data_IF_413269858676
#
_entry.id   IF_413269858676
#
_cell.length_a   1.000
_cell.length_b   1.000
_cell.length_c   1.000
_cell.angle_alpha   90.00
_cell.angle_beta   90.00
_cell.angle_gamma   90.00
#
_symmetry.space_group_name_H-M   'P 1'
#
loop_
_entity.id
_entity.type
_entity.pdbx_description
1 polymer ?
#
# COMPACT_ATOMS: atom_id res chain seq x y z
N UNK A 1 -59.73 6.10 -22.99
CA UNK A 1 -59.09 6.60 -22.77
C UNK A 1 -58.16 6.21 -21.90
N UNK A 2 -57.21 5.93 -23.07
CA UNK A 2 -55.64 6.89 -22.62
C UNK A 2 -54.82 6.88 -21.53
N UNK A 3 -54.00 6.36 -20.55
CA UNK A 3 -52.75 7.44 -21.18
C UNK A 3 -51.65 5.91 -21.02
N UNK A 4 -51.09 5.67 -22.26
CA UNK A 4 -49.51 4.90 -22.11
C UNK A 4 -48.57 6.02 -23.07
N UNK A 5 -48.12 6.65 -22.34
CA UNK A 5 -46.91 7.13 -22.75
C UNK A 5 -45.76 7.77 -21.68
N UNK A 6 -44.77 6.56 -21.32
CA UNK A 6 -43.45 7.01 -22.23
C UNK A 6 -42.80 8.43 -21.60
N UNK A 7 -41.67 8.04 -20.66
CA UNK A 7 -40.38 9.13 -19.94
C UNK A 7 -39.42 8.26 -20.52
N UNK A 8 -39.17 9.06 -22.00
CA UNK A 8 -37.65 9.31 -22.22
C UNK A 8 -36.66 10.35 -21.99
N UNK A 9 -36.16 10.48 -21.05
CA UNK A 9 -34.94 11.10 -20.71
C UNK A 9 -33.56 11.23 -21.33
N UNK A 10 -33.92 12.19 -22.58
CA UNK A 10 -32.93 12.29 -23.74
C UNK A 10 -31.83 13.51 -22.53
N UNK A 11 -30.58 12.71 -22.21
CA UNK A 11 -29.38 13.46 -22.14
C UNK A 11 -28.72 14.64 -23.19
N UNK A 12 -29.27 15.55 -22.90
CA UNK A 12 -29.07 16.97 -23.75
C UNK A 12 -27.34 16.95 -23.68
N UNK A 13 -26.59 16.92 -24.46
CA UNK A 13 -25.11 16.64 -24.64
C UNK A 13 -24.94 18.43 -24.87
N UNK A 14 -24.02 19.09 -24.36
CA UNK A 14 -23.82 20.00 -24.59
C UNK A 14 -22.05 19.83 -24.82
N UNK A 15 -21.94 19.33 -26.64
CA UNK A 15 -20.63 18.62 -26.72
C UNK A 15 -20.53 20.25 -27.47
N UNK A 16 -19.33 20.72 -27.47
CA UNK A 16 -18.98 22.06 -28.15
C UNK A 16 -18.12 21.27 -29.51
N UNK A 17 -18.61 21.87 -30.84
CA UNK A 17 -17.83 21.25 -31.95
C UNK A 17 -16.50 22.21 -32.56
N UNK A 18 -15.51 21.91 -32.42
CA UNK A 18 -14.39 22.47 -33.46
C UNK A 18 -13.25 22.35 -32.50
N UNK A 19 -12.90 21.90 -30.92
CA UNK A 19 -11.44 21.46 -30.96
C UNK A 19 -10.74 20.64 -31.30
N UNK A 20 -10.08 20.63 -32.38
CA UNK A 20 -8.51 19.88 -32.87
C UNK A 20 -7.70 20.39 -31.82
N UNK A 21 -7.42 19.08 -31.00
CA UNK A 21 -6.45 18.86 -29.81
C UNK A 21 -5.18 18.69 -30.48
N UNK A 22 -4.62 18.34 -31.97
CA UNK A 22 -3.37 18.38 -32.69
C UNK A 22 -2.40 19.64 -32.15
N UNK A 23 -2.33 20.43 -31.73
CA UNK A 23 -1.76 21.51 -31.20
C UNK A 23 -0.82 21.94 -30.40
N UNK A 24 -0.61 20.98 -29.68
CA UNK A 24 0.08 21.00 -28.49
C UNK A 24 1.24 20.55 -29.22
N UNK A 25 2.27 21.03 -29.16
CA UNK A 25 3.69 20.96 -29.92
C UNK A 25 4.61 20.64 -28.70
N UNK A 26 4.70 19.14 -28.04
CA UNK A 26 5.87 19.21 -27.64
C UNK A 26 5.74 17.83 -27.23
N UNK A 27 6.65 16.78 -28.88
CA UNK A 27 6.77 15.83 -28.83
C UNK A 27 8.72 16.43 -29.61
N UNK A 28 9.36 15.67 -28.44
CA UNK A 28 10.97 16.10 -28.37
C UNK A 28 11.29 14.48 -29.04
N UNK A 29 11.44 13.86 -30.17
CA UNK A 29 12.07 13.26 -30.73
C UNK A 29 13.34 13.22 -30.39
N UNK A 30 14.37 12.80 -29.15
CA UNK A 30 15.64 12.08 -29.68
C UNK A 30 16.42 11.40 -28.96
N UNK A 31 16.85 10.23 -29.81
CA UNK A 31 17.35 8.77 -29.76
C UNK A 31 18.55 9.51 -29.06
N UNK A 32 19.32 9.02 -29.16
CA UNK A 32 20.38 7.72 -29.48
C UNK A 32 20.21 6.48 -28.22
N UNK A 33 19.78 5.45 -29.12
CA UNK A 33 19.97 3.80 -28.58
C UNK A 33 21.88 3.39 -29.02
N UNK A 34 22.79 3.12 -27.70
CA UNK A 34 23.71 2.35 -27.84
C UNK A 34 24.06 1.52 -26.80
N UNK A 35 23.62 0.02 -27.69
CA UNK A 35 23.90 -1.19 -26.41
C UNK A 35 23.98 -2.32 -27.82
N UNK A 36 25.48 -2.73 -28.29
CA UNK A 36 26.20 -4.28 -28.11
C UNK A 36 27.79 -4.06 -28.09
N UNK A 37 27.65 -4.78 -26.91
CA UNK A 37 29.50 -5.25 -26.83
C UNK A 37 29.74 -6.44 -27.64
N UNK A 38 30.32 -6.51 -28.33
CA UNK A 38 31.29 -8.12 -28.92
C UNK A 38 32.73 -7.61 -29.91
N UNK A 39 33.98 -8.47 -28.62
CA UNK A 39 35.23 -7.92 -29.23
C UNK A 39 35.72 -9.55 -28.48
N UNK A 40 36.51 -10.35 -29.35
CA UNK A 40 37.83 -10.66 -28.58
C UNK A 40 39.33 -10.43 -29.07
N UNK A 41 40.09 -10.76 -28.36
CA UNK A 41 41.22 -10.95 -29.41
C UNK A 41 41.63 -9.26 -29.43
N UNK A 42 43.23 -8.72 -28.80
CA UNK A 42 44.51 -8.01 -28.82
C UNK A 42 45.27 -7.82 -27.28
N UNK A 43 46.50 -8.33 -27.90
CA UNK A 43 47.59 -8.11 -27.24
C UNK A 43 48.02 -6.69 -26.66
N UNK A 44 49.26 -7.04 -25.08
CA UNK A 44 49.65 -5.80 -24.67
C UNK A 44 50.75 -5.12 -25.46
N UNK A 45 52.02 -4.31 -25.18
CA UNK A 45 52.21 -3.95 -23.51
C UNK A 45 52.69 -2.19 -22.75
N UNK A 46 52.53 -2.53 -21.50
CA UNK A 46 53.01 -1.63 -20.71
C UNK A 46 54.69 -0.73 -21.47
N UNK A 47 54.59 0.12 -20.98
CA UNK A 47 55.37 0.79 -19.54
C UNK A 47 55.11 1.69 -18.39
N UNK A 48 55.03 1.70 -17.38
CA UNK A 48 56.04 2.40 -16.25
C UNK A 48 56.05 3.67 -16.22
N UNK A 49 55.29 4.10 -15.38
CA UNK A 49 55.90 5.33 -14.32
C UNK A 49 55.32 5.81 -13.52
N UNK A 50 56.34 5.55 -12.06
CA UNK A 50 55.38 6.30 -10.70
C UNK A 50 55.51 8.02 -10.35
N UNK A 51 54.76 8.15 -9.76
CA UNK A 51 55.50 9.04 -8.62
C UNK A 51 53.88 9.82 -7.71
N UNK A 52 54.15 9.75 -6.70
CA UNK A 52 53.06 10.34 -5.14
C UNK A 52 53.48 11.82 -5.24
N UNK A 53 53.05 12.70 -4.87
CA UNK A 53 53.17 13.68 -3.45
C UNK A 53 53.40 15.30 -4.13
N UNK A 54 51.65 16.08 -4.55
CA UNK A 54 51.89 17.39 -4.09
C UNK A 54 50.46 18.12 -3.75
N UNK A 55 49.69 18.54 -2.99
CA UNK A 55 50.33 19.30 -1.57
C UNK A 55 49.91 21.11 -2.22
N UNK A 56 48.76 21.14 -1.43
CA UNK A 56 48.20 22.38 -0.70
C UNK A 56 47.86 23.66 -1.70
N UNK A 57 47.21 24.03 -1.65
CA UNK A 57 45.95 25.78 -1.19
C UNK A 57 45.73 26.24 -2.01
N UNK A 58 44.82 27.43 -2.06
CA UNK A 58 43.60 27.41 -1.02
C UNK A 58 43.45 28.76 -1.74
N UNK A 59 41.73 29.33 -1.28
CA UNK A 59 41.06 30.36 -1.33
C UNK A 59 40.42 31.02 -2.26
N UNK A 60 39.00 31.01 -2.07
CA UNK A 60 38.54 32.44 -2.25
C UNK A 60 37.17 32.64 -2.68
N UNK A 61 36.47 33.12 -1.35
CA UNK A 61 34.99 33.41 -1.80
C UNK A 61 33.65 32.87 -1.07
N UNK A 62 32.75 33.45 -0.41
CA UNK A 62 32.81 35.05 -0.16
C UNK A 62 30.76 34.50 0.26
N UNK A 63 30.60 35.03 1.48
CA UNK A 63 29.85 35.33 2.17
C UNK A 63 28.73 35.80 1.81
N UNK A 64 27.63 34.33 1.49
CA UNK A 64 26.08 34.69 1.77
C UNK A 64 25.69 33.54 2.63
N UNK A 65 24.75 33.57 3.56
CA UNK A 65 24.47 33.10 4.51
C UNK A 65 23.11 32.40 3.78
N UNK A 66 23.57 30.85 3.11
CA UNK A 66 21.65 30.40 2.98
C UNK A 66 21.15 29.79 3.99
N UNK A 67 19.56 29.54 4.66
CA UNK A 67 18.93 29.42 5.42
C UNK A 67 19.46 27.91 5.64
N UNK A 68 19.56 27.56 6.92
CA UNK A 68 19.71 26.34 7.37
C UNK A 68 17.94 25.43 6.46
N UNK A 69 18.52 24.97 4.90
CA UNK A 69 17.36 23.75 4.99
C UNK A 69 17.39 22.90 5.54
N UNK A 70 16.64 22.38 6.73
CA UNK A 70 15.88 21.55 7.53
C UNK A 70 15.98 20.47 6.34
N UNK A 71 16.70 19.28 6.83
CA UNK A 71 16.75 17.97 5.82
C UNK A 71 15.29 17.66 5.34
N UNK A 72 14.50 17.89 4.63
CA UNK A 72 13.28 17.16 4.81
C UNK A 72 13.38 16.05 5.09
N UNK A 73 13.08 15.45 6.25
CA UNK A 73 13.08 14.18 6.44
C UNK A 73 12.09 13.40 5.59
N UNK A 74 12.62 12.69 4.63
CA UNK A 74 12.09 11.96 3.88
C UNK A 74 11.74 10.82 4.93
N UNK A 75 10.32 11.16 5.33
CA UNK A 75 10.13 9.60 6.57
C UNK A 75 9.55 8.64 5.55
N UNK A 76 10.75 7.40 5.04
CA UNK A 76 10.43 6.47 4.02
C UNK A 76 9.11 6.57 4.10
N UNK A 77 8.24 6.28 3.36
CA UNK A 77 6.81 6.12 2.71
C UNK A 77 6.42 4.74 3.79
N UNK A 78 5.39 4.95 5.21
CA UNK A 78 5.16 3.61 5.83
C UNK A 78 4.58 2.41 5.13
N UNK A 79 5.22 1.37 4.20
CA UNK A 79 4.79 0.85 3.17
C UNK A 79 3.99 -0.37 4.04
N UNK A 80 2.89 -0.53 4.15
CA UNK A 80 1.64 -1.39 5.03
C UNK A 80 1.25 -2.36 3.76
N UNK A 81 1.39 -3.79 4.76
CA UNK A 81 0.58 -4.98 3.43
C UNK A 81 -0.80 -5.24 3.92
N UNK A 82 -1.74 -5.63 3.32
CA UNK A 82 -3.10 -5.90 3.71
C UNK A 82 -3.37 -6.98 2.51
N UNK A 83 -3.68 -8.23 3.40
CA UNK A 83 -4.54 -9.20 2.72
C UNK A 83 -5.79 -9.44 2.43
N UNK A 84 -6.50 -8.83 0.81
CA UNK A 84 -7.97 -8.51 0.71
C UNK A 84 -8.87 -10.29 0.08
N UNK A 85 -9.57 -10.86 0.82
CA UNK A 85 -9.90 -11.87 0.46
C UNK A 85 -11.44 -11.35 -0.58
N UNK A 86 -11.38 -12.20 -1.54
CA UNK A 86 -12.54 -12.24 -2.91
C UNK A 86 -13.22 -12.96 -2.80
N UNK A 87 -14.06 -13.07 -3.52
CA UNK A 87 -14.96 -14.48 -3.72
C UNK A 87 -14.14 -14.99 -5.57
N UNK A 88 -13.41 -16.22 -5.32
CA UNK A 88 -13.03 -16.46 -7.18
C UNK A 88 -13.77 -16.39 -8.08
N UNK A 89 -14.96 -16.35 -8.28
CA UNK A 89 -15.39 -15.68 -9.46
C UNK A 89 -15.73 -14.49 -9.84
N UNK A 90 -14.65 -13.63 -8.88
CA UNK A 90 -14.44 -12.11 -9.30
C UNK A 90 -12.94 -11.73 -9.59
N UNK A 91 -12.17 -12.50 -9.22
CA UNK A 91 -11.01 -12.98 -9.56
C UNK A 91 -10.91 -12.59 -10.67
N UNK A 92 -11.41 -13.01 -11.89
CA UNK A 92 -11.26 -12.70 -13.49
C UNK A 92 -12.06 -11.12 -13.77
N UNK A 93 -12.71 -10.84 -12.95
CA UNK A 93 -13.11 -9.66 -13.44
C UNK A 93 -12.03 -8.34 -12.84
N UNK A 94 -11.89 -9.01 -11.79
CA UNK A 94 -10.40 -8.20 -11.70
C UNK A 94 -8.95 -7.92 -11.99
N UNK A 95 -8.67 -8.86 -12.44
CA UNK A 95 -7.50 -9.15 -13.32
C UNK A 95 -7.73 -8.37 -14.59
N UNK A 96 -9.31 -8.44 -15.45
CA UNK A 96 -9.45 -8.08 -16.38
C UNK A 96 -8.64 -8.61 -17.64
N UNK A 97 -9.07 -8.42 -19.34
CA UNK A 97 -8.32 -8.74 -20.41
C UNK A 97 -7.34 -8.55 -20.51
N UNK A 98 -5.75 -9.87 -20.81
CA UNK A 98 -4.84 -9.51 -20.66
C UNK A 98 -3.79 -9.20 -19.06
N UNK A 99 -4.79 -8.87 -18.21
CA UNK A 99 -4.40 -7.95 -16.58
C UNK A 99 -4.14 -6.52 -16.91
N UNK A 100 -4.90 -6.28 -17.85
CA UNK A 100 -5.11 -5.24 -18.42
C UNK A 100 -5.83 -4.13 -16.98
N UNK A 101 -7.20 -4.52 -15.96
CA UNK A 101 -7.56 -3.87 -14.97
C UNK A 101 -6.86 -3.91 -14.17
N UNK A 102 -6.21 -5.24 -13.57
CA UNK A 102 -5.55 -4.79 -12.03
C UNK A 102 -4.05 -4.05 -12.84
N UNK A 103 -3.69 -4.01 -13.58
CA UNK A 103 -2.27 -3.27 -14.01
C UNK A 103 -2.76 -2.05 -13.66
N UNK A 104 -3.83 -1.20 -14.44
CA UNK A 104 -4.29 -0.09 -14.05
C UNK A 104 -4.99 0.11 -12.88
N UNK A 105 -5.27 -0.81 -11.88
CA UNK A 105 -5.63 -0.45 -10.71
C UNK A 105 -4.58 -0.07 -9.96
N UNK A 106 -3.18 -0.87 -10.09
CA UNK A 106 -2.16 -0.19 -9.38
C UNK A 106 -1.56 0.46 -9.77
N UNK A 107 -1.35 1.23 -10.57
CA UNK A 107 -0.97 2.20 -11.42
C UNK A 107 -1.92 3.86 -10.67
N UNK A 108 -3.38 3.64 -10.66
CA UNK A 108 -4.09 4.16 -10.38
C UNK A 108 -4.09 4.92 -8.97
N UNK A 109 -3.89 3.40 -8.04
CA UNK A 109 -3.62 3.22 -6.23
C UNK A 109 -2.36 4.15 -6.14
N UNK A 110 -1.11 3.75 -6.93
CA UNK A 110 0.46 3.64 -6.70
C UNK A 110 0.79 2.50 -5.30
N UNK A 111 0.00 1.53 -5.79
CA UNK A 111 0.35 0.13 -4.84
C UNK A 111 0.42 -0.90 -5.68
N UNK A 112 1.43 -1.89 -4.95
CA UNK A 112 1.31 -2.82 -5.37
C UNK A 112 0.56 -3.61 -5.00
N UNK A 113 0.03 -4.51 -5.97
CA UNK A 113 -1.26 -5.64 -6.04
C UNK A 113 -1.41 -6.65 -6.70
N UNK A 114 -1.00 -7.85 -5.78
CA UNK A 114 -0.75 -9.36 -6.35
C UNK A 114 -1.94 -10.06 -5.93
N UNK A 115 -1.96 -11.05 -6.86
CA UNK A 115 -2.89 -12.63 -6.79
C UNK A 115 -2.69 -13.21 -6.02
N UNK A 116 -2.31 -13.97 -5.12
CA UNK A 116 -2.01 -14.85 -4.10
C UNK A 116 -2.79 -16.52 -5.03
N UNK A 117 -1.76 -17.34 -5.59
CA UNK A 117 -1.98 -18.46 -5.93
C UNK A 117 -3.26 -19.04 -4.82
N UNK A 118 -4.31 -19.58 -5.43
CA UNK A 118 -5.36 -20.28 -4.76
C UNK A 118 -4.70 -21.45 -3.81
N UNK A 119 -5.19 -21.60 -2.40
CA UNK A 119 -4.44 -22.63 -1.29
C UNK A 119 -5.05 -24.04 -1.77
N UNK A 120 -6.64 -24.09 -2.38
CA UNK A 120 -7.24 -24.78 -2.90
C UNK A 120 -7.61 -24.81 -4.06
N UNK A 121 -8.04 -25.57 -5.33
CA UNK A 121 -8.74 -25.28 -6.73
C UNK A 121 -10.45 -25.39 -6.42
N UNK A 122 -10.85 -25.74 -4.94
CA UNK A 122 -12.14 -25.64 -4.84
C UNK A 122 -12.10 -24.59 -3.90
N UNK A 123 -11.27 -23.49 -3.13
CA UNK A 123 -11.53 -22.57 -2.34
C UNK A 123 -12.05 -21.24 -3.05
N UNK A 124 -13.15 -21.20 -2.08
CA UNK A 124 -14.87 -20.01 -2.51
C UNK A 124 -13.75 -18.72 -2.42
N UNK A 125 -12.68 -18.62 -2.00
CA UNK A 125 -11.92 -16.66 -1.66
C UNK A 125 -10.42 -17.05 -2.31
N UNK A 126 -10.77 -16.12 -3.25
CA UNK A 126 -8.72 -15.72 -3.17
C UNK A 126 -8.32 -14.53 -2.49
N UNK A 127 -7.09 -14.78 -1.92
CA UNK A 127 -6.38 -13.73 -1.55
C UNK A 127 -5.36 -12.76 -2.31
N UNK A 128 -5.91 -11.26 -2.26
CA UNK A 128 -5.46 -10.05 -2.92
C UNK A 128 -4.44 -9.34 -1.55
N UNK A 129 -3.19 -9.19 -2.11
CA UNK A 129 -2.17 -8.93 -1.52
C UNK A 129 -2.22 -7.48 -2.17
N UNK A 130 -2.01 -6.21 -0.97
CA UNK A 130 -2.19 -5.20 -1.05
C UNK A 130 -0.99 -4.25 -0.83
N UNK A 131 -0.07 -3.94 -1.17
CA UNK A 131 1.25 -3.36 -0.55
C UNK A 131 1.18 -1.89 -1.13
N UNK A 132 1.48 -0.86 0.02
CA UNK A 132 2.07 0.49 -0.25
C UNK A 132 1.27 1.21 0.74
N UNK A 133 1.45 2.64 0.58
CA UNK A 133 0.72 3.51 1.91
C UNK A 133 -0.62 3.61 2.30
N UNK A 134 -1.00 3.87 3.63
CA UNK A 134 -2.34 3.76 3.71
C UNK A 134 -3.75 4.40 2.38
N UNK A 135 -2.99 5.58 2.04
CA UNK A 135 -3.71 6.43 1.14
C UNK A 135 -4.03 6.09 -0.33
N UNK A 136 -2.89 4.47 -0.82
CA UNK A 136 -2.66 3.99 -1.76
C UNK A 136 -3.65 2.95 -1.40
N UNK A 137 -3.45 2.18 0.07
CA UNK A 137 -4.56 1.19 -0.22
C UNK A 137 -5.82 1.67 0.08
N UNK A 138 -6.65 3.03 0.67
CA UNK A 138 -7.90 3.11 0.19
C UNK A 138 -8.30 3.34 -0.87
N UNK A 139 -7.14 4.02 -2.08
CA UNK A 139 -7.58 3.80 -3.59
C UNK A 139 -7.93 2.49 -4.18
N UNK A 140 -7.31 1.29 -3.52
CA UNK A 140 -7.03 0.13 -4.36
C UNK A 140 -7.99 -0.69 -3.97
N UNK A 141 -8.73 -0.58 -2.33
CA UNK A 141 -9.72 -1.34 -1.89
C UNK A 141 -10.88 -0.68 -2.05
N UNK A 142 -11.09 0.97 -2.19
CA UNK A 142 -12.27 1.31 -2.52
C UNK A 142 -12.85 0.71 -4.25
N UNK A 143 -11.30 0.53 -4.68
CA UNK A 143 -11.54 0.29 -6.43
C UNK A 143 -12.07 -0.83 -6.05
N UNK A 144 -11.36 -2.30 -5.51
CA UNK A 144 -11.59 -3.71 -5.57
C UNK A 144 -13.27 -3.38 -5.43
N UNK A 145 -13.75 -2.94 -4.50
CA UNK A 145 -14.74 -3.18 -3.39
C UNK A 145 -15.99 -2.59 -4.70
N UNK A 146 -15.60 -1.47 -5.11
CA UNK A 146 -16.48 -0.77 -6.46
C UNK A 146 -16.73 -2.09 -7.36
N UNK A 147 -15.62 -2.47 -7.69
CA UNK A 147 -15.80 -3.56 -9.30
C UNK A 147 -16.79 -4.77 -8.71
N UNK A 148 -16.53 -4.85 -7.41
CA UNK A 148 -17.13 -6.59 -6.89
C UNK A 148 -18.84 -6.17 -7.04
N UNK A 149 -19.27 -4.93 -6.52
CA UNK A 149 -20.52 -4.03 -6.37
C UNK A 149 -21.01 -3.99 -8.06
N UNK A 150 -20.37 -3.18 -8.95
CA UNK A 150 -20.44 -3.80 -10.22
C UNK A 150 -21.32 -4.88 -11.15
N UNK A 151 -20.28 -5.60 -10.69
CA UNK A 151 -20.59 -7.20 -11.23
C UNK A 151 -21.70 -8.12 -10.50
N UNK A 152 -22.32 -7.56 -9.35
CA UNK A 152 -23.47 -8.23 -8.74
C UNK A 152 -22.90 -9.44 -7.94
N UNK A 153 -21.56 -9.85 -8.09
CA UNK A 153 -21.71 -11.06 -6.83
C UNK A 153 -22.31 -10.98 -5.61
N UNK A 154 -22.72 -9.77 -5.68
CA UNK A 154 -23.82 -10.36 -4.29
C UNK A 154 -24.83 -9.41 -4.78
N UNK A 155 -26.01 -10.07 -3.55
CA UNK A 155 -27.37 -9.65 -4.17
C UNK A 155 -27.68 -8.35 -4.24
N UNK A 156 -28.60 -7.80 -4.96
CA UNK A 156 -29.03 -6.74 -5.16
C UNK A 156 -29.28 -5.84 -3.84
N UNK A 157 -29.45 -6.11 -2.65
CA UNK A 157 -30.36 -5.66 -1.81
C UNK A 157 -28.92 -5.61 -0.40
N UNK A 158 -27.93 -6.81 -0.43
CA UNK A 158 -26.49 -6.84 0.20
C UNK A 158 -25.56 -6.02 -0.13
N UNK A 159 -24.79 -4.92 0.92
CA UNK A 159 -23.70 -4.43 0.43
C UNK A 159 -22.71 -5.47 0.33
N UNK A 160 -21.85 -5.36 -0.72
CA UNK A 160 -20.68 -5.83 -0.47
C UNK A 160 -20.06 -5.85 1.12
N UNK A 161 -19.37 -6.78 1.26
CA UNK A 161 -18.79 -7.19 2.77
C UNK A 161 -17.32 -8.06 1.94
N UNK A 162 -16.13 -7.92 2.59
CA UNK A 162 -15.21 -8.45 2.10
C UNK A 162 -14.45 -9.38 3.26
N UNK A 163 -13.92 -10.03 3.82
CA UNK A 163 -12.63 -10.49 4.37
C UNK A 163 -11.12 -9.67 4.32
N UNK A 164 -10.62 -9.49 5.14
CA UNK A 164 -9.37 -8.15 5.12
C UNK A 164 -8.79 -9.15 6.36
N UNK A 165 -7.32 -9.63 6.14
CA UNK A 165 -6.44 -9.40 6.87
C UNK A 165 -5.10 -8.19 6.86
N UNK A 166 -4.94 -8.03 8.67
CA UNK A 166 -3.70 -7.20 8.30
C UNK A 166 -2.79 -7.91 9.38
N UNK A 167 -1.38 -7.35 9.26
CA UNK A 167 -0.50 -8.23 10.56
C UNK A 167 -0.42 -7.26 11.20
N UNK A 168 -0.27 -7.66 12.38
CA UNK A 168 0.28 -7.24 13.74
C UNK A 168 1.12 -7.48 14.75
N UNK A 169 1.83 -7.13 15.34
CA UNK A 169 3.01 -7.81 16.41
C UNK A 169 2.51 -8.47 17.24
N UNK A 170 2.60 -9.44 17.75
CA UNK A 170 1.69 -10.49 18.69
C UNK A 170 1.71 -9.67 20.13
N UNK A 171 2.68 -8.70 20.53
CA UNK A 171 2.12 -7.59 21.65
C UNK A 171 1.50 -6.68 21.84
N UNK A 172 1.53 -6.19 20.35
CA UNK A 172 0.12 -5.06 19.93
C UNK A 172 -1.50 -6.10 20.04
N UNK A 173 -1.66 -7.01 19.43
CA UNK A 173 -2.31 -8.05 19.61
C UNK A 173 -3.31 -7.68 20.54
N UNK A 174 -2.93 -8.66 21.94
CA UNK A 174 -3.42 -8.22 23.16
C UNK A 174 -4.31 -7.22 23.13
N UNK A 175 -3.37 -5.94 22.87
CA UNK A 175 -3.58 -4.39 23.27
C UNK A 175 -5.24 -4.57 22.10
N UNK A 176 -5.11 -5.09 20.92
CA UNK A 176 -6.23 -4.64 20.33
C UNK A 176 -7.61 -5.22 20.58
N UNK A 177 -7.19 -6.16 21.27
CA UNK A 177 -8.20 -7.33 22.18
C UNK A 177 -8.68 -6.41 23.57
N UNK A 178 -7.78 -5.92 23.76
CA UNK A 178 -8.27 -5.03 25.19
C UNK A 178 -8.37 -5.66 26.55
N UNK A 179 -8.15 -5.43 27.95
CA UNK A 179 -8.77 -6.21 29.20
C UNK A 179 -10.24 -6.63 29.02
N UNK A 180 -10.40 -8.36 29.10
CA UNK A 180 -11.51 -8.64 28.64
C UNK A 180 -12.54 -8.37 27.39
N UNK A 181 -11.34 -8.17 26.38
CA UNK A 181 -12.10 -8.27 25.23
C UNK A 181 -13.27 -6.43 24.93
N UNK A 182 -12.61 -5.61 25.72
CA UNK A 182 -13.32 -4.50 25.92
C UNK A 182 -13.18 -3.84 24.81
N UNK A 183 -11.83 -3.78 24.25
CA UNK A 183 -11.13 -2.52 22.83
C UNK A 183 -11.78 -3.26 21.68
N UNK A 184 -11.86 -4.76 21.74
CA UNK A 184 -12.54 -5.16 20.63
C UNK A 184 -14.01 -4.69 20.09
N UNK A 185 -14.38 -5.05 21.63
CA UNK A 185 -16.07 -4.51 21.40
C UNK A 185 -16.45 -2.92 21.12
N UNK A 186 -15.29 -2.53 21.53
CA UNK A 186 -15.70 -1.17 21.47
C UNK A 186 -14.95 -0.61 19.81
N UNK A 187 -14.03 -1.67 19.49
CA UNK A 187 -13.39 -0.80 17.78
C UNK A 187 -15.02 -1.68 17.02
N UNK A 188 -15.44 -2.97 17.03
CA UNK A 188 -16.72 -3.26 16.28
C UNK A 188 -18.02 -2.40 16.28
N UNK A 189 -18.13 -2.37 18.05
CA UNK A 189 -19.33 -1.01 17.65
C UNK A 189 -19.26 0.65 16.83
N UNK A 190 -18.07 1.10 17.08
CA UNK A 190 -17.42 1.95 16.22
C UNK A 190 -17.36 1.79 14.62
N UNK A 191 -17.05 1.12 14.39
CA UNK A 191 -16.99 0.82 13.21
C UNK A 191 -17.94 0.02 12.42
N UNK A 192 -18.65 -0.59 13.15
CA UNK A 192 -19.56 -1.59 12.20
C UNK A 192 -19.04 -2.92 11.69
N UNK A 193 -17.87 -2.72 11.82
CA UNK A 193 -16.82 -4.41 11.26
C UNK A 193 -16.61 -5.29 12.04
N UNK A 194 -17.05 -6.52 11.94
CA UNK A 194 -16.28 -7.46 12.47
C UNK A 194 -15.02 -7.98 12.58
N UNK A 195 -14.40 -7.59 13.90
CA UNK A 195 -12.97 -7.66 14.33
C UNK A 195 -12.59 -8.78 14.96
N UNK A 196 -12.22 -9.81 14.79
CA UNK A 196 -11.81 -11.04 14.93
C UNK A 196 -10.06 -11.05 15.07
N UNK A 197 -9.35 -11.55 16.11
CA UNK A 197 -8.16 -11.95 16.57
C UNK A 197 -8.33 -13.61 17.31
N UNK A 198 -7.70 -14.67 15.75
CA UNK A 198 -7.79 -15.65 16.13
C UNK A 198 -6.69 -16.05 17.40
N UNK A 199 -7.06 -17.10 18.75
CA UNK A 199 -6.16 -17.25 19.43
C UNK A 199 -5.53 -18.05 19.19
N UNK A 200 -5.52 -19.08 18.17
CA UNK A 200 -4.62 -20.43 17.97
C UNK A 200 -3.16 -20.15 17.11
N UNK A 201 -2.74 -18.85 16.64
CA UNK A 201 -2.04 -18.49 15.89
C UNK A 201 -0.59 -18.43 16.44
N UNK A 202 0.36 -19.48 15.44
CA UNK A 202 1.90 -18.95 16.05
C UNK A 202 2.17 -17.72 15.38
N UNK A 203 2.43 -17.21 15.63
CA UNK A 203 3.59 -15.63 15.19
C UNK A 203 4.46 -16.24 13.90
N UNK A 204 4.49 -15.81 13.35
CA UNK A 204 5.53 -15.77 12.02
C UNK A 204 6.94 -15.23 12.44
N UNK A 205 8.01 -15.54 11.51
CA UNK A 205 9.74 -14.97 12.00
C UNK A 205 9.53 -13.36 12.72
N UNK A 206 8.26 -12.76 11.96
CA UNK A 206 8.83 -11.31 12.53
C UNK A 206 7.84 -10.93 13.66
N UNK A 207 7.48 -11.88 14.00
CA UNK A 207 6.54 -11.97 15.70
C UNK A 207 5.19 -11.49 15.36
N UNK A 208 4.27 -11.40 14.12
CA UNK A 208 3.03 -10.80 13.66
C UNK A 208 2.36 -12.19 13.89
N UNK A 209 1.05 -11.48 13.85
CA UNK A 209 -0.32 -12.05 13.82
C UNK A 209 -1.08 -11.61 13.32
N UNK A 210 -2.05 -12.75 12.26
CA UNK A 210 -3.11 -11.21 11.69
C UNK A 210 -4.34 -11.46 12.58
N UNK A 211 -5.06 -10.09 12.60
CA UNK A 211 -6.21 -9.51 12.33
C UNK A 211 -7.35 -9.84 11.24
N UNK A 212 -8.69 -10.10 11.28
CA UNK A 212 -9.51 -10.09 10.37
C UNK A 212 -10.60 -9.31 11.23
N UNK A 213 -10.72 -8.65 9.24
CA UNK A 213 -11.91 -7.66 9.51
C UNK A 213 -12.54 -7.98 8.75
N UNK A 214 -13.94 -7.81 8.82
CA UNK A 214 -14.60 -8.00 8.37
C UNK A 214 -15.69 -7.27 7.94
N UNK A 215 -16.49 -6.92 7.11
CA UNK A 215 -17.62 -5.93 7.31
C UNK A 215 -17.05 -4.87 5.30
N UNK A 216 -17.97 -3.97 5.50
CA UNK A 216 -17.77 -2.96 4.12
C UNK A 216 -16.85 -1.97 4.24
N UNK A 217 -17.14 -1.34 2.76
CA UNK A 217 -15.32 -0.38 2.72
C UNK A 217 -15.06 0.43 4.14
N UNK A 218 -15.86 1.50 3.97
CA UNK A 218 -15.68 2.41 4.85
C UNK A 218 -15.18 1.77 6.59
N UNK A 219 -16.27 1.05 6.85
CA UNK A 219 -16.31 -0.17 7.95
C UNK A 219 -14.57 -0.81 7.84
N UNK A 220 -14.00 -1.31 7.33
CA UNK A 220 -12.91 -2.16 7.41
C UNK A 220 -11.96 -1.19 7.18
N UNK A 221 -12.07 0.04 6.46
CA UNK A 221 -11.13 1.08 6.93
C UNK A 221 -10.71 1.90 7.97
N UNK A 222 -11.91 1.72 8.57
CA UNK A 222 -12.38 2.57 9.73
C UNK A 222 -11.58 1.73 10.91
N UNK A 223 -11.52 0.29 10.51
CA UNK A 223 -11.36 -0.62 11.65
C UNK A 223 -9.83 -0.69 11.19
N UNK A 224 -9.34 -0.71 10.39
CA UNK A 224 -8.24 -0.81 9.66
C UNK A 224 -6.94 0.26 10.24
N UNK A 225 -7.52 1.86 10.56
CA UNK A 225 -7.35 2.84 11.04
C UNK A 225 -6.48 2.83 12.19
N UNK A 226 -8.13 2.04 12.76
CA UNK A 226 -7.90 2.12 14.53
C UNK A 226 -6.82 1.03 15.15
N UNK A 227 -6.91 0.09 14.43
CA UNK A 227 -5.76 -1.09 14.81
C UNK A 227 -4.60 -0.36 14.78
N UNK A 228 -4.10 0.47 13.35
CA UNK A 228 -2.86 0.31 13.39
C UNK A 228 -2.04 1.71 14.26
N UNK A 229 -3.58 2.79 14.92
CA UNK A 229 -3.47 3.39 15.46
C UNK A 229 -3.00 2.72 17.30
N UNK A 230 -3.44 1.99 17.37
CA UNK A 230 -3.15 0.97 18.70
C UNK A 230 -1.62 0.57 18.43
N UNK A 231 -1.64 -0.14 17.22
CA UNK A 231 -0.17 -0.87 17.02
C UNK A 231 1.10 0.12 16.96
N UNK A 232 0.71 1.53 16.36
CA UNK A 232 1.71 2.34 16.36
C UNK A 232 2.12 3.55 18.14
N UNK A 233 1.00 3.04 19.41
CA UNK A 233 1.28 3.46 20.52
C UNK A 233 2.09 2.46 21.03
N UNK A 234 1.84 1.35 20.59
CA UNK A 234 2.15 -0.02 21.55
C UNK A 234 3.91 0.04 21.13
N UNK A 235 4.33 0.30 19.88
CA UNK A 235 5.61 0.30 19.31
C UNK A 235 6.05 1.16 20.12
N UNK A 236 5.66 3.11 20.16
CA UNK A 236 6.15 3.92 21.50
C UNK A 236 6.54 3.27 22.64
N UNK A 237 5.39 2.65 23.24
CA UNK A 237 5.78 2.35 24.74
C UNK A 237 6.80 1.48 24.73
N UNK A 238 6.99 0.19 24.20
CA UNK A 238 8.11 -0.60 23.95
C UNK A 238 9.26 -0.29 23.79
N UNK A 239 9.72 1.20 23.24
CA UNK A 239 11.09 1.98 22.93
C UNK A 239 11.41 2.30 24.15
N UNK A 240 10.31 3.33 24.81
CA UNK A 240 10.33 3.45 26.42
C UNK A 240 10.99 2.38 27.43
N UNK A 241 9.61 1.36 27.12
CA UNK A 241 10.48 0.19 27.81
C UNK A 241 12.17 -0.65 27.97
N UNK A 242 12.38 -0.57 26.91
CA UNK A 242 13.53 -1.16 26.49
C UNK A 242 14.81 0.00 27.33
N UNK A 243 14.70 1.49 26.87
CA UNK A 243 15.86 2.10 27.59
C UNK A 243 15.57 2.58 29.36
N UNK A 244 15.12 1.81 30.08
CA UNK A 244 14.86 1.27 31.62
C UNK A 244 15.06 0.52 32.19
N UNK A 245 16.06 -0.47 31.29
CA UNK A 245 16.77 -1.71 32.21
C UNK A 245 18.16 -1.61 31.86
N UNK A 246 18.47 -0.04 32.37
CA UNK A 246 20.36 0.12 32.84
C UNK A 246 19.93 -0.15 34.48
N UNK A 247 20.14 -0.56 35.15
CA UNK A 247 19.87 -0.59 36.83
C UNK A 247 21.73 -0.18 37.01
N UNK A 248 22.17 0.30 38.06
CA UNK A 248 23.48 1.00 38.44
C UNK A 248 23.35 -0.39 38.97
N UNK A 249 24.24 -1.44 38.91
CA UNK A 249 24.94 -1.87 40.26
C UNK A 249 25.55 -1.21 40.76
N UNK A 250 25.77 -1.12 42.79
CA UNK A 250 26.05 -0.46 43.60
C UNK A 250 27.83 -1.44 43.84
N UNK A 251 28.96 -0.80 43.69
CA UNK A 251 29.80 -1.29 44.54
C UNK A 251 30.45 -0.18 45.77
N UNK A 252 29.26 -0.87 46.68
CA UNK A 252 29.64 -0.25 48.20
C UNK A 252 31.40 -0.57 48.38
N UNK A 253 32.41 0.10 48.56
CA UNK A 253 33.12 0.00 49.95
C UNK A 253 34.27 1.58 50.25
#
# INVERSE_FOLDING_TARGET
>A
EQLLRESTSDLQTNLIPGLNLSALGIFSSALPVLSSAAGPRGVAPLPTTYNPFMGHTSALGGLYGAPPTLPLQQTAPEQEVVYLFIPTQAVGALIGKKGQHIKELARFAGASIKIAPSDSPDAPERMVIITGPPEAQFKAQGRIFGKLKEENFFTAKEEVKLETHIKVPAAAAGRVIGKGGKTVNELQNLTSAEVIVPRDQTPDENDEVFVKIIGHFFASQTAQRKIREIIQQVKQQEQKNQQGVATPSQHTK
#
